data_IF_849993310537
#
_entry.id   IF_849993310537
#
_cell.length_a   1.000
_cell.length_b   1.000
_cell.length_c   1.000
_cell.angle_alpha   90.00
_cell.angle_beta   90.00
_cell.angle_gamma   90.00
#
_symmetry.space_group_name_H-M   'P 1'
#
loop_
_entity.id
_entity.type
_entity.pdbx_description
1 polymer ?
#
# COMPACT_ATOMS: atom_id res chain seq x y z
N UNK A 1 6.40 29.28 8.65
CA UNK A 1 6.34 28.03 7.61
C UNK A 1 5.59 27.23 7.75
N UNK A 2 3.94 27.06 7.41
CA UNK A 2 3.52 26.13 7.95
C UNK A 2 2.64 25.09 6.78
N UNK A 3 2.88 25.34 5.61
CA UNK A 3 2.58 24.53 4.47
C UNK A 3 3.58 23.27 4.32
N UNK A 4 4.86 23.71 4.46
CA UNK A 4 5.97 22.62 4.81
C UNK A 4 6.07 21.76 5.44
N UNK A 5 5.19 21.82 6.49
CA UNK A 5 4.84 21.37 7.22
C UNK A 5 4.12 19.97 7.32
N UNK A 6 2.58 20.70 6.88
CA UNK A 6 1.67 20.03 7.00
C UNK A 6 2.01 18.78 5.11
N UNK A 7 2.78 19.20 4.51
CA UNK A 7 3.23 18.30 3.01
C UNK A 7 3.91 17.34 3.69
N UNK A 8 4.59 17.84 5.15
CA UNK A 8 6.00 16.92 5.78
C UNK A 8 4.50 15.41 6.16
N UNK A 9 4.00 16.07 7.23
CA UNK A 9 3.18 14.82 8.11
C UNK A 9 1.98 14.64 7.09
N UNK A 10 1.37 15.09 6.16
CA UNK A 10 1.11 13.77 4.79
C UNK A 10 1.45 13.05 3.80
N UNK A 11 2.33 13.77 3.97
CA UNK A 11 3.31 12.30 3.90
C UNK A 11 4.58 11.34 4.50
N UNK A 12 4.10 11.59 5.57
CA UNK A 12 4.57 10.95 6.87
C UNK A 12 3.16 9.88 6.96
N UNK A 13 1.85 10.21 7.14
CA UNK A 13 0.69 9.68 6.94
C UNK A 13 0.75 9.06 5.72
N UNK A 14 1.11 9.30 4.59
CA UNK A 14 0.99 8.45 3.78
C UNK A 14 2.18 7.34 3.56
N UNK A 15 3.25 7.77 4.43
CA UNK A 15 4.47 6.46 4.37
C UNK A 15 4.16 5.45 5.34
N UNK A 16 3.17 5.87 6.77
CA UNK A 16 2.61 5.33 7.83
C UNK A 16 1.47 4.16 7.09
N UNK A 17 0.88 4.68 6.24
CA UNK A 17 0.07 3.66 5.83
C UNK A 17 0.76 3.07 4.83
N UNK A 18 0.80 2.34 5.35
CA UNK A 18 1.62 0.68 4.23
C UNK A 18 0.47 -0.10 3.46
N UNK A 19 -0.13 0.63 1.93
CA UNK A 19 -1.40 -0.52 1.71
C UNK A 19 -0.17 -1.92 1.32
N UNK A 20 0.74 -1.95 1.22
CA UNK A 20 0.99 -2.93 0.69
C UNK A 20 1.32 -4.44 2.42
N UNK A 21 1.47 -3.60 2.99
CA UNK A 21 1.35 -4.41 4.51
C UNK A 21 -0.04 -4.92 4.91
N UNK A 22 -1.23 -3.28 4.53
CA UNK A 22 -2.51 -3.84 4.50
C UNK A 22 -3.31 -5.31 3.54
N UNK A 23 -2.65 -4.65 2.30
CA UNK A 23 -3.04 -5.89 1.74
C UNK A 23 -2.45 -7.06 1.72
N UNK A 24 -1.28 -7.66 2.13
CA UNK A 24 -0.76 -9.02 2.94
C UNK A 24 -1.77 -9.12 4.03
N UNK A 25 -1.91 -8.27 5.40
CA UNK A 25 -2.70 -8.36 5.94
C UNK A 25 -4.02 -9.32 5.77
N UNK A 26 -4.63 -8.78 4.67
CA UNK A 26 -5.89 -9.47 4.33
C UNK A 26 -5.90 -11.16 4.02
N UNK A 27 -5.06 -11.32 3.74
CA UNK A 27 -4.58 -13.25 3.21
C UNK A 27 -4.86 -13.89 4.33
N UNK A 28 -6.15 -14.81 3.60
CA UNK A 28 -6.62 -15.97 4.51
C UNK A 28 -5.95 -17.23 4.66
N UNK A 29 -4.55 -17.44 4.19
CA UNK A 29 -3.80 -18.41 3.61
C UNK A 29 -2.72 -18.07 3.27
N UNK A 30 -1.83 -18.81 3.26
CA UNK A 30 -0.48 -19.15 2.71
C UNK A 30 -0.38 -19.00 1.67
N UNK A 31 -1.64 -19.37 0.59
CA UNK A 31 -0.78 -19.49 -0.76
C UNK A 31 -1.32 -18.00 -1.47
N UNK A 32 -2.23 -17.48 -0.92
CA UNK A 32 -2.98 -15.90 -0.50
C UNK A 32 -1.80 -14.92 -0.94
N UNK A 33 -1.21 -15.19 0.53
CA UNK A 33 0.21 -14.16 1.01
C UNK A 33 0.95 -14.57 -0.07
N UNK A 34 1.30 -15.72 -0.67
CA UNK A 34 2.25 -15.89 -1.74
C UNK A 34 2.20 -15.22 -3.26
N UNK A 35 0.70 -15.30 -3.41
CA UNK A 35 0.34 -14.93 -4.45
C UNK A 35 0.32 -13.27 -4.64
N UNK A 36 -0.11 -12.37 -2.89
CA UNK A 36 -0.59 -10.95 -2.74
C UNK A 36 0.93 -10.42 -3.22
N UNK A 37 2.14 -11.12 -2.57
CA UNK A 37 3.53 -10.68 -2.50
C UNK A 37 3.92 -10.70 -3.81
N UNK A 38 3.77 -11.66 -4.46
CA UNK A 38 4.15 -11.84 -5.92
C UNK A 38 3.38 -10.62 -7.02
N UNK A 39 2.12 -10.01 -6.98
CA UNK A 39 1.17 -9.10 -7.44
C UNK A 39 2.16 -7.66 -6.79
N UNK A 40 2.67 -7.44 -5.14
CA UNK A 40 3.76 -6.53 -4.91
C UNK A 40 4.49 -6.46 -5.55
N UNK A 41 4.68 -7.69 -5.73
CA UNK A 41 7.06 -7.41 -6.49
C UNK A 41 6.56 -7.09 -7.76
N UNK A 42 5.53 -7.71 -8.71
CA UNK A 42 5.40 -7.48 -9.92
C UNK A 42 4.99 -5.76 -10.01
N UNK A 43 4.92 -5.13 -9.54
CA UNK A 43 4.12 -3.46 -9.41
C UNK A 43 2.87 -3.68 -9.47
N UNK A 44 1.96 -4.90 -9.72
CA UNK A 44 1.03 -4.86 -10.25
C UNK A 44 -0.34 -4.07 -8.88
N UNK A 45 0.23 -4.39 -7.66
CA UNK A 45 -1.04 -3.76 -6.85
C UNK A 45 -0.95 -2.59 -6.91
N UNK A 46 0.19 -1.53 -7.48
CA UNK A 46 -0.47 -0.19 -7.91
C UNK A 46 -1.39 -0.07 -8.86
N UNK A 47 -1.64 -0.91 -10.09
CA UNK A 47 -2.23 -0.66 -11.20
C UNK A 47 -4.19 -1.34 -10.42
N UNK A 48 -4.19 -2.36 -9.60
CA UNK A 48 -5.42 -2.77 -8.85
C UNK A 48 -6.01 -1.69 -7.81
N UNK A 49 -5.19 -1.15 -7.43
CA UNK A 49 -5.43 -0.12 -6.00
C UNK A 49 -6.29 1.35 -7.36
N UNK A 50 -5.55 1.50 -8.35
CA UNK A 50 -5.40 2.64 -9.16
C UNK A 50 -7.23 2.66 -10.30
N UNK A 51 -7.81 1.33 -10.41
CA UNK A 51 -9.07 0.78 -10.68
C UNK A 51 -9.96 0.83 -9.85
N UNK A 52 -9.48 0.81 -8.42
CA UNK A 52 -11.26 0.80 -7.53
C UNK A 52 -11.98 1.93 -7.30
N UNK A 53 -13.17 2.19 -8.21
CA UNK A 53 -14.31 2.62 -7.78
C UNK A 53 -14.57 2.22 -6.41
#
# INVERSE_FOLDING_TARGET
MKIVSTIRSAMKRYRDSNPELDYLNEATSCADLECREREITRGRFRNQRRMGF
#
